data_IF_215503336721
#
_entry.id   IF_215503336721
#
_cell.length_a   1.000
_cell.length_b   1.000
_cell.length_c   1.000
_cell.angle_alpha   90.00
_cell.angle_beta   90.00
_cell.angle_gamma   90.00
#
_symmetry.space_group_name_H-M   'P 1'
#
loop_
_entity.id
_entity.type
_entity.pdbx_description
1 polymer ?
#
# COMPACT_ATOMS: atom_id res chain seq x y z
N UNK A 1 -9.90 19.26 -12.83
CA UNK A 1 -9.98 20.75 -12.24
C UNK A 1 -9.50 20.65 -10.71
N UNK A 2 -9.44 22.18 -10.30
CA UNK A 2 -8.70 22.56 -9.02
C UNK A 2 -9.45 21.60 -7.46
N UNK A 3 -10.41 21.32 -7.60
CA UNK A 3 -11.05 20.45 -6.40
C UNK A 3 -10.57 18.72 -6.49
N UNK A 4 -10.16 18.12 -7.96
CA UNK A 4 -9.99 16.96 -7.80
C UNK A 4 -8.89 16.76 -6.78
N UNK A 5 -7.60 17.42 -6.41
CA UNK A 5 -6.34 16.95 -6.23
C UNK A 5 -6.93 17.11 -4.39
N UNK A 6 -7.15 18.46 -4.18
CA UNK A 6 -7.68 18.36 -2.44
C UNK A 6 -8.76 17.17 -1.93
N UNK A 7 -9.64 17.13 -2.47
CA UNK A 7 -10.58 15.56 -2.83
C UNK A 7 -9.87 14.40 -2.42
N UNK A 8 -8.88 13.88 -3.85
CA UNK A 8 -8.03 12.90 -3.66
C UNK A 8 -6.85 12.87 -2.23
N UNK A 9 -5.88 13.83 -2.20
CA UNK A 9 -5.57 13.76 -0.89
C UNK A 9 -6.17 13.48 0.51
N UNK A 10 -7.59 14.36 0.84
CA UNK A 10 -8.54 14.16 1.86
C UNK A 10 -9.03 12.72 2.15
N UNK A 11 -9.38 11.97 0.72
CA UNK A 11 -9.81 10.83 0.84
C UNK A 11 -8.32 10.11 1.39
N UNK A 12 -7.23 9.90 0.68
CA UNK A 12 -6.12 9.01 1.02
C UNK A 12 -5.62 9.42 2.72
N UNK A 13 -5.69 10.69 2.94
CA UNK A 13 -5.28 11.15 3.95
C UNK A 13 -6.65 10.10 5.30
N UNK A 14 -7.76 10.16 4.72
CA UNK A 14 -8.37 10.00 5.94
C UNK A 14 -8.66 8.19 6.04
N UNK A 15 -8.48 7.33 4.29
CA UNK A 15 -8.05 6.43 4.68
C UNK A 15 -6.89 5.92 5.42
N UNK A 16 -5.77 6.01 5.46
CA UNK A 16 -4.73 6.47 6.47
C UNK A 16 -5.28 5.82 7.78
N UNK A 17 -5.74 7.22 8.20
CA UNK A 17 -5.70 7.16 9.36
C UNK A 17 -7.28 6.59 10.03
N UNK A 18 -8.01 6.30 9.21
CA UNK A 18 -8.83 5.00 9.88
C UNK A 18 -7.59 3.80 9.57
N UNK A 19 -7.45 3.30 9.23
CA UNK A 19 -6.33 2.07 9.13
C UNK A 19 -5.79 2.08 10.50
N UNK A 20 -5.43 3.41 11.24
CA UNK A 20 -4.15 3.82 11.99
C UNK A 20 -5.23 3.13 13.47
N UNK A 21 -6.19 4.37 12.91
CA UNK A 21 -7.11 4.37 14.12
C UNK A 21 -7.98 3.02 14.27
N UNK A 22 -7.94 2.22 13.72
CA UNK A 22 -9.19 0.65 13.45
C UNK A 22 -7.74 -0.26 14.04
N UNK A 23 -6.58 0.04 14.04
CA UNK A 23 -5.54 -0.94 14.33
C UNK A 23 -5.51 -0.56 16.16
N UNK A 24 -5.17 0.82 16.44
CA UNK A 24 -4.97 0.98 17.57
C UNK A 24 -6.61 0.44 18.86
N UNK A 25 -7.46 0.46 18.35
CA UNK A 25 -9.11 0.52 18.68
C UNK A 25 -9.31 -1.32 18.61
N UNK A 26 -8.17 -2.02 17.93
CA UNK A 26 -8.63 -3.59 17.71
C UNK A 26 -10.00 -3.49 16.63
N UNK A 27 -10.56 -2.92 16.15
CA UNK A 27 -11.07 -2.90 15.44
C UNK A 27 -11.01 -3.22 13.78
N UNK A 28 -10.58 -4.11 13.84
CA UNK A 28 -10.00 -4.45 11.86
C UNK A 28 -11.06 -4.47 11.00
N UNK A 29 -11.67 -3.79 9.81
CA UNK A 29 -11.66 -3.53 9.02
C UNK A 29 -11.09 -3.84 7.48
N UNK A 30 -11.20 -4.61 6.49
CA UNK A 30 -10.43 -4.64 5.79
C UNK A 30 -10.10 -3.49 4.89
N UNK A 31 -9.23 -3.28 4.07
CA UNK A 31 -8.61 -2.00 3.01
C UNK A 31 -9.88 -1.22 2.41
N UNK A 32 -10.50 -3.14 1.73
CA UNK A 32 -11.82 -2.24 0.68
C UNK A 32 -12.52 -1.21 1.02
N UNK A 33 -13.23 -1.96 2.28
CA UNK A 33 -14.47 -1.33 3.31
C UNK A 33 -13.79 0.31 3.98
N UNK A 34 -12.47 0.01 4.26
CA UNK A 34 -12.09 1.42 4.40
C UNK A 34 -11.87 2.34 3.66
N UNK A 35 -11.48 2.06 2.19
CA UNK A 35 -11.66 2.69 0.93
C UNK A 35 -13.24 3.55 0.94
N UNK A 36 -14.24 2.76 1.19
CA UNK A 36 -15.46 2.86 0.95
C UNK A 36 -15.76 4.08 1.99
N UNK A 37 -15.67 3.61 3.22
CA UNK A 37 -16.10 4.21 4.61
C UNK A 37 -15.01 6.07 4.12
N UNK A 38 -14.06 6.12 4.06
CA UNK A 38 -13.06 6.95 3.71
C UNK A 38 -13.93 7.79 2.46
N UNK A 39 -13.60 7.47 1.08
CA UNK A 39 -14.83 7.84 0.04
C UNK A 39 -16.17 8.47 0.65
N UNK A 40 -16.84 8.01 1.62
CA UNK A 40 -18.48 8.03 1.50
C UNK A 40 -17.98 9.66 2.31
N UNK A 41 -17.06 9.41 3.87
CA UNK A 41 -16.66 10.80 4.49
C UNK A 41 -16.11 12.16 3.57
N UNK A 42 -15.25 11.68 2.41
CA UNK A 42 -14.71 12.85 1.98
C UNK A 42 -15.79 13.26 0.49
N UNK A 43 -16.43 12.03 0.03
CA UNK A 43 -17.58 13.05 -1.09
C UNK A 43 -18.39 13.93 0.22
N UNK A 44 -18.79 13.36 1.11
CA UNK A 44 -19.52 14.64 2.11
C UNK A 44 -18.96 16.03 1.84
N UNK A 45 -17.80 15.92 2.66
CA UNK A 45 -17.28 17.05 2.75
C UNK A 45 -16.93 18.09 1.36
N UNK A 46 -16.80 17.29 0.06
CA UNK A 46 -16.68 18.21 -0.75
C UNK A 46 -17.58 17.92 -1.67
N UNK A 47 -18.72 17.54 -1.50
CA UNK A 47 -20.03 18.00 -1.48
C UNK A 47 -20.07 17.11 -3.26
N UNK A 48 -19.25 15.83 -3.70
CA UNK A 48 -19.57 15.58 -4.29
C UNK A 48 -20.54 14.57 -4.57
N UNK A 49 -20.87 14.26 -5.59
CA UNK A 49 -22.45 13.64 -6.06
C UNK A 49 -22.58 11.88 -5.92
N UNK A 50 -23.34 11.37 -5.12
CA UNK A 50 -22.91 10.26 -4.55
C UNK A 50 -23.27 9.13 -5.73
N UNK A 51 -23.95 9.42 -7.01
CA UNK A 51 -23.63 9.18 -8.52
C UNK A 51 -22.48 8.31 -8.28
N UNK A 52 -21.25 9.30 -8.64
CA UNK A 52 -19.89 9.03 -8.58
C UNK A 52 -18.94 8.12 -7.81
N UNK A 53 -20.13 7.38 -6.85
CA UNK A 53 -18.99 6.55 -5.95
C UNK A 53 -18.46 5.47 -6.23
N UNK A 54 -18.98 4.87 -7.39
CA UNK A 54 -18.73 3.25 -8.21
C UNK A 54 -17.49 3.63 -9.05
N UNK A 55 -17.90 4.53 -9.42
CA UNK A 55 -16.58 5.32 -10.66
C UNK A 55 -15.63 5.29 -10.30
N UNK A 56 -15.59 6.34 -8.82
CA UNK A 56 -14.50 6.41 -8.15
C UNK A 56 -14.05 5.23 -7.53
N UNK A 57 -14.53 4.43 -6.88
CA UNK A 57 -14.27 3.21 -6.39
C UNK A 57 -13.57 1.97 -7.59
N UNK A 58 -13.89 2.25 -8.72
CA UNK A 58 -13.56 1.24 -9.85
C UNK A 58 -12.16 1.85 -10.22
N UNK A 59 -12.00 3.14 -10.27
CA UNK A 59 -10.67 4.01 -10.62
C UNK A 59 -9.87 3.60 -9.51
N UNK A 60 -9.98 3.03 -8.66
CA UNK A 60 -9.22 2.32 -7.03
C UNK A 60 -8.70 0.84 -7.81
N UNK A 61 -9.18 0.61 -8.37
CA UNK A 61 -8.76 -1.28 -9.30
C UNK A 61 -7.89 -1.05 -10.05
N UNK A 62 -8.04 -0.25 -10.86
CA UNK A 62 -7.05 -0.17 -12.23
C UNK A 62 -5.82 1.07 -12.28
N UNK A 63 -5.20 1.19 -11.06
CA UNK A 63 -4.24 1.91 -10.84
C UNK A 63 -2.97 1.63 -11.58
N UNK A 64 -2.85 2.21 -12.82
CA UNK A 64 -1.09 1.97 -13.33
C UNK A 64 -0.08 1.65 -12.56
N UNK A 65 0.87 1.05 -13.15
CA UNK A 65 2.50 1.53 -12.62
C UNK A 65 3.47 2.47 -13.35
N UNK A 66 4.46 3.00 -12.37
CA UNK A 66 4.81 3.64 -13.30
C UNK A 66 5.96 3.02 -14.62
N UNK A 67 6.05 3.58 -16.00
CA UNK A 67 6.47 3.31 -17.01
C UNK A 67 7.79 2.47 -16.72
N UNK A 68 8.50 2.52 -16.05
CA UNK A 68 9.20 1.87 -15.89
C UNK A 68 9.49 0.61 -15.03
N UNK A 69 8.57 0.46 -14.19
CA UNK A 69 8.64 -0.57 -12.91
C UNK A 69 8.52 -1.97 -13.53
N UNK A 70 7.96 -2.30 -15.04
CA UNK A 70 7.72 -3.61 -15.40
C UNK A 70 9.07 -4.33 -15.78
N UNK A 71 10.04 -3.07 -16.42
CA UNK A 71 11.13 -3.82 -16.99
C UNK A 71 12.26 -3.82 -15.76
N UNK A 72 11.94 -3.02 -14.62
CA UNK A 72 12.65 -3.13 -13.25
C UNK A 72 12.46 -4.09 -12.72
N UNK A 73 11.37 -4.84 -12.57
CA UNK A 73 10.77 -6.40 -11.61
C UNK A 73 11.49 -7.20 -12.61
N UNK A 74 11.29 -6.98 -13.84
CA UNK A 74 11.80 -8.16 -14.54
C UNK A 74 13.31 -8.10 -14.52
N UNK A 75 14.36 -7.18 -14.78
CA UNK A 75 15.70 -7.55 -14.64
C UNK A 75 15.62 -8.11 -13.42
N UNK A 76 15.49 -7.51 -11.71
CA UNK A 76 15.70 -7.87 -10.51
C UNK A 76 15.27 -9.71 -9.98
N UNK A 77 14.42 -9.41 -11.43
CA UNK A 77 13.77 -11.43 -11.41
C UNK A 77 15.33 -12.10 -12.11
N UNK A 78 15.33 -11.50 -12.86
CA UNK A 78 16.56 -11.87 -13.47
C UNK A 78 17.81 -12.50 -12.52
N UNK A 79 17.99 -11.62 -11.86
CA UNK A 79 19.03 -11.50 -10.89
C UNK A 79 18.85 -12.90 -9.58
N UNK A 80 17.86 -13.60 -9.84
CA UNK A 80 17.47 -14.76 -8.88
C UNK A 80 17.06 -13.85 -7.24
N UNK A 81 16.64 -12.48 -7.83
CA UNK A 81 16.06 -12.22 -6.29
C UNK A 81 14.87 -12.65 -6.01
N UNK A 82 14.21 -12.75 -4.84
CA UNK A 82 12.89 -12.99 -4.63
C UNK A 82 12.39 -11.81 -4.64
N UNK A 83 10.97 -11.72 -5.32
CA UNK A 83 10.32 -10.38 -5.21
C UNK A 83 9.14 -10.76 -4.37
N UNK A 84 8.32 -9.59 -3.68
CA UNK A 84 7.29 -9.82 -2.83
C UNK A 84 6.72 -8.63 -2.84
N UNK A 85 5.27 -8.52 -3.00
CA UNK A 85 4.81 -7.15 -3.08
C UNK A 85 3.96 -7.79 -0.96
N UNK A 86 4.15 -6.24 -0.52
CA UNK A 86 3.40 -6.52 0.66
C UNK A 86 2.70 -5.10 1.43
N UNK A 87 1.48 -5.36 1.39
CA UNK A 87 0.35 -4.52 1.31
C UNK A 87 -0.73 -4.28 1.95
N UNK A 88 -0.86 -2.89 2.43
CA UNK A 88 -2.60 -2.94 3.25
C UNK A 88 -3.92 -3.20 2.46
N UNK A 89 -3.67 -3.90 0.91
CA UNK A 89 -4.55 -4.00 0.24
C UNK A 89 -4.94 -5.52 0.27
N UNK A 90 -6.53 -5.72 -0.05
CA UNK A 90 -7.05 -7.00 -0.13
C UNK A 90 -6.17 -8.26 -0.95
N UNK A 91 -5.93 -9.48 -1.02
CA UNK A 91 -5.56 -9.96 -1.84
C UNK A 91 -6.30 -10.42 -3.06
N UNK A 92 -7.29 -9.56 -3.19
CA UNK A 92 -8.59 -9.51 -4.21
C UNK A 92 -7.86 -8.49 -4.86
N UNK A 93 -7.67 -7.09 -4.24
CA UNK A 93 -7.26 -5.95 -4.65
C UNK A 93 -5.68 -6.08 -5.10
N UNK A 94 -4.77 -6.73 -4.79
CA UNK A 94 -3.51 -7.27 -4.94
C UNK A 94 -3.32 -8.30 -6.55
N UNK A 95 -3.95 -9.00 -6.38
CA UNK A 95 -4.77 -9.46 -7.59
C UNK A 95 -4.96 -8.97 -8.68
N UNK A 96 -5.91 -8.11 -8.68
CA UNK A 96 -7.14 -7.29 -9.93
C UNK A 96 -5.26 -6.33 -9.89
N UNK A 97 -4.75 -5.66 -9.30
CA UNK A 97 -3.71 -4.62 -9.56
C UNK A 97 -2.58 -5.28 -10.58
N UNK A 98 -2.30 -6.64 -10.10
CA UNK A 98 -1.10 -7.29 -10.69
C UNK A 98 -1.10 -7.55 -12.30
N UNK A 99 -2.49 -8.34 -12.61
CA UNK A 99 -3.13 -8.69 -13.31
C UNK A 99 -3.85 -7.76 -14.43
N UNK A 100 -4.40 -6.82 -13.85
CA UNK A 100 -4.65 -5.31 -14.76
C UNK A 100 -3.60 -4.78 -15.54
N UNK A 101 -1.80 -4.89 -15.30
CA UNK A 101 -0.72 -4.39 -15.04
C UNK A 101 0.34 -5.58 -16.20
N UNK A 102 -0.58 -6.41 -16.11
CA UNK A 102 0.27 -7.53 -16.75
C UNK A 102 1.66 -8.17 -16.09
N UNK A 103 1.70 -7.70 -14.71
CA UNK A 103 2.72 -8.23 -13.79
C UNK A 103 2.85 -9.39 -12.69
N UNK A 104 1.54 -10.11 -13.53
CA UNK A 104 1.47 -11.42 -12.96
C UNK A 104 2.53 -12.18 -13.23
N UNK A 105 3.02 -13.54 -12.38
CA UNK A 105 4.23 -14.47 -12.33
C UNK A 105 5.57 -13.38 -12.28
N UNK A 106 5.39 -12.05 -11.85
CA UNK A 106 7.00 -11.59 -11.49
C UNK A 106 6.90 -11.46 -10.09
N UNK A 107 6.25 -11.68 -9.16
CA UNK A 107 6.04 -11.64 -8.06
C UNK A 107 6.36 -12.94 -7.20
N UNK A 108 6.89 -13.24 -6.49
CA UNK A 108 6.52 -15.02 -5.97
C UNK A 108 5.79 -14.98 -4.74
N UNK A 109 5.61 -13.22 -4.20
CA UNK A 109 4.38 -13.62 -3.37
C UNK A 109 3.77 -12.26 -3.02
N UNK A 110 2.61 -12.18 -2.65
CA UNK A 110 1.71 -10.96 -2.25
C UNK A 110 0.92 -10.74 -1.03
N UNK A 111 1.83 -10.57 -0.46
CA UNK A 111 1.48 -10.68 1.48
C UNK A 111 0.06 -9.30 1.48
N UNK A 112 -1.32 -9.67 1.61
CA UNK A 112 -1.93 -8.90 2.53
C UNK A 112 -1.63 -8.94 4.00
N UNK A 113 -1.90 -7.27 4.68
CA UNK A 113 -1.94 -7.11 6.06
C UNK A 113 -3.60 -8.14 6.50
N UNK A 114 -4.56 -8.73 5.64
CA UNK A 114 -5.44 -9.35 6.42
C UNK A 114 -5.05 -10.75 6.68
N UNK A 115 -3.90 -11.24 6.25
CA UNK A 115 -3.09 -12.62 7.17
C UNK A 115 -3.16 -12.13 8.43
N UNK A 116 -2.58 -10.51 9.15
CA UNK A 116 -2.68 -10.46 10.64
C UNK A 116 -3.61 -9.27 10.96
N UNK A 117 -4.64 -9.08 10.35
CA UNK A 117 -5.74 -8.47 10.49
C UNK A 117 -5.36 -7.32 11.25
N UNK A 118 -4.33 -6.43 10.85
CA UNK A 118 -3.70 -4.91 11.29
C UNK A 118 -3.16 -4.54 10.19
N UNK A 119 -3.08 -2.79 10.67
CA UNK A 119 -2.28 -2.23 9.71
C UNK A 119 -1.03 -1.86 9.86
N UNK A 120 -0.12 -1.51 8.57
CA UNK A 120 1.35 -0.86 8.55
C UNK A 120 0.88 0.03 9.55
N UNK A 121 1.90 0.50 10.41
CA UNK A 121 3.04 0.40 10.69
C UNK A 121 3.63 -0.68 11.51
N UNK A 122 2.23 -2.09 12.27
CA UNK A 122 2.75 -2.58 12.96
C UNK A 122 3.79 -3.77 12.36
N UNK A 123 4.53 -4.34 13.45
CA UNK A 123 5.74 -4.80 12.92
C UNK A 123 5.06 -6.54 12.62
N UNK A 124 4.27 -6.94 13.34
CA UNK A 124 3.43 -8.03 11.94
C UNK A 124 3.06 -8.09 11.28
N UNK A 125 2.89 -6.52 10.15
CA UNK A 125 2.86 -7.30 9.12
C UNK A 125 4.13 -7.02 8.45
N UNK A 126 5.40 -6.53 8.43
CA UNK A 126 6.77 -6.63 8.18
C UNK A 126 7.26 -8.10 8.71
N UNK A 127 6.72 -8.97 9.23
CA UNK A 127 6.99 -10.04 9.69
C UNK A 127 6.35 -11.46 9.09
N UNK A 128 5.60 -10.77 7.67
CA UNK A 128 5.02 -12.05 6.37
C UNK A 128 5.82 -12.35 5.73
N UNK A 129 7.04 -11.48 5.17
CA UNK A 129 8.08 -12.09 4.39
C UNK A 129 8.76 -12.82 4.88
N UNK A 130 9.05 -12.41 6.07
CA UNK A 130 10.78 -12.93 6.84
C UNK A 130 10.10 -14.12 7.40
N UNK A 131 8.97 -14.73 8.17
CA UNK A 131 8.63 -15.65 8.37
C UNK A 131 8.48 -16.56 7.08
N UNK A 132 7.89 -15.99 5.82
CA UNK A 132 7.20 -16.77 5.00
C UNK A 132 8.87 -17.90 4.02
N UNK A 133 9.85 -16.47 4.08
CA UNK A 133 10.96 -16.70 3.14
C UNK A 133 12.17 -17.79 4.29
N UNK A 134 11.49 -17.84 5.70
CA UNK A 134 12.84 -18.13 6.51
C UNK A 134 13.88 -17.24 6.69
N UNK A 135 13.81 -15.84 6.58
CA UNK A 135 15.19 -15.24 6.20
C UNK A 135 15.40 -14.03 7.72
N UNK A 136 16.51 -13.56 7.19
CA UNK A 136 16.48 -12.51 8.51
C UNK A 136 15.88 -11.02 8.20
N UNK A 137 15.37 -10.48 9.25
CA UNK A 137 14.72 -9.20 8.49
C UNK A 137 15.92 -7.93 7.67
N UNK A 138 17.46 -7.94 8.25
CA UNK A 138 18.25 -7.43 7.47
C UNK A 138 18.61 -8.38 6.25
N UNK A 139 18.30 -9.15 5.62
CA UNK A 139 18.05 -9.70 4.25
C UNK A 139 16.96 -9.23 3.50
N UNK A 140 16.23 -8.15 3.68
CA UNK A 140 15.03 -7.34 3.23
C UNK A 140 15.82 -6.28 2.55
N UNK A 141 15.61 -6.29 1.35
CA UNK A 141 15.53 -4.43 1.01
C UNK A 141 13.85 -4.40 0.69
N UNK A 142 13.65 -3.03 1.63
CA UNK A 142 12.39 -2.86 0.91
C UNK A 142 11.77 -1.64 0.72
N UNK A 143 11.12 -1.14 -0.60
CA UNK A 143 10.54 0.42 -1.20
C UNK A 143 9.94 0.37 -0.97
N UNK A 144 9.16 1.67 -0.47
CA UNK A 144 7.88 2.38 -0.27
C UNK A 144 8.25 3.50 -0.50
N UNK A 145 7.45 4.39 -1.19
CA UNK A 145 7.04 5.93 -1.41
C UNK A 145 6.67 6.73 -0.39
N UNK A 146 6.16 5.83 0.73
CA UNK A 146 5.34 6.41 1.99
C UNK A 146 6.51 6.62 3.15
N UNK A 147 7.07 7.72 3.77
CA UNK A 147 7.99 7.87 4.75
C UNK A 147 7.50 7.21 6.15
N UNK A 148 6.66 7.21 6.83
CA UNK A 148 5.98 6.26 7.59
C UNK A 148 6.03 5.27 7.41
N UNK A 149 6.08 4.21 6.25
CA UNK A 149 6.20 3.18 5.89
C UNK A 149 7.28 2.85 5.84
N UNK A 150 8.62 3.29 5.10
CA UNK A 150 9.68 3.28 5.18
C UNK A 150 10.25 3.36 7.04
N UNK A 151 10.03 4.07 8.21
CA UNK A 151 10.47 4.38 9.37
C UNK A 151 9.43 3.02 9.42
N UNK A 152 8.61 2.69 9.41
CA UNK A 152 8.10 1.36 9.73
C UNK A 152 8.94 0.15 9.56
N UNK A 153 9.47 -0.20 8.24
CA UNK A 153 10.43 -1.34 7.85
C UNK A 153 11.74 -1.35 8.59
N UNK A 154 12.01 0.09 8.57
CA UNK A 154 13.49 0.22 9.10
C UNK A 154 13.07 -0.34 10.81
N UNK A 155 12.60 0.49 11.47
CA UNK A 155 12.27 -0.32 12.80
C UNK A 155 11.86 -1.57 12.87
N UNK A 156 11.69 -2.17 12.10
CA UNK A 156 10.71 -3.77 12.02
C UNK A 156 13.03 -4.48 11.82
N UNK A 157 13.64 -3.70 11.00
CA UNK A 157 14.82 -4.01 11.38
C UNK A 157 15.46 -4.49 9.28
N UNK A 158 14.47 -3.84 8.42
CA UNK A 158 14.31 -4.25 6.80
C UNK A 158 15.67 -2.96 6.60
N UNK A 159 16.47 -3.49 5.51
CA UNK A 159 17.13 -2.18 4.93
C UNK A 159 15.98 -1.48 4.06
N UNK A 160 15.78 -0.32 4.52
CA UNK A 160 14.30 0.43 3.85
C UNK A 160 14.63 1.31 2.75
N UNK A 161 13.84 1.95 1.62
CA UNK A 161 14.71 2.32 0.79
C UNK A 161 13.10 3.58 0.73
N UNK A 162 13.41 4.61 0.62
CA UNK A 162 12.21 5.62 0.37
C UNK A 162 12.94 6.10 -1.02
N UNK A 163 11.42 5.82 -1.91
CA UNK A 163 11.40 6.02 -3.29
C UNK A 163 10.72 7.27 -3.21
N UNK A 164 11.35 8.46 -3.11
CA UNK A 164 11.02 9.68 -3.50
C UNK A 164 10.66 10.26 -4.36
N UNK A 165 9.24 10.10 -5.37
CA UNK A 165 9.16 10.67 -6.69
C UNK A 165 8.98 11.58 -6.87
N UNK A 166 8.34 12.45 -5.57
CA UNK A 166 7.79 14.06 -5.26
C UNK A 166 8.90 14.82 -4.73
N UNK A 167 9.93 14.46 -4.87
CA UNK A 167 10.83 15.71 -4.11
C UNK A 167 10.11 16.24 -2.65
N UNK A 168 9.39 15.39 -1.46
CA UNK A 168 8.77 15.48 -0.58
C UNK A 168 10.11 15.49 0.53
N UNK A 169 9.60 16.02 1.59
CA UNK A 169 10.60 15.98 2.94
C UNK A 169 10.45 14.61 3.69
N UNK A 170 11.02 14.22 3.81
CA UNK A 170 11.36 12.37 4.89
C UNK A 170 10.58 13.11 6.62
N UNK A 171 9.54 12.46 6.69
CA UNK A 171 8.97 12.58 8.29
C UNK A 171 9.97 12.02 9.15
N UNK A 172 10.24 13.04 10.23
CA UNK A 172 10.84 12.88 11.41
C UNK A 172 9.70 11.70 12.38
N UNK A 173 10.14 10.50 11.85
CA UNK A 173 9.98 9.15 12.80
C UNK A 173 10.83 8.38 12.94
N UNK A 174 12.16 8.94 13.17
CA UNK A 174 13.64 8.02 13.40
C UNK A 174 13.70 6.74 12.76
#
# INVERSE_FOLDING_TARGET
GEKWEPFSNFWRTTQLEYTWLRSLMGRHKDFWQITEDSLDKSMKVFNIDKKMKNELLDLYRVLSPYPEVKQDIENLKKKNLKLAILSNGTPALLKDLVESNNLDGLFNNLFSIEEVKIYKPDTRVYDLPVKKYKIKSSEVIFLSSNTWDVSGGGNYGYNSIWVNRNKSQFDNLD
#
